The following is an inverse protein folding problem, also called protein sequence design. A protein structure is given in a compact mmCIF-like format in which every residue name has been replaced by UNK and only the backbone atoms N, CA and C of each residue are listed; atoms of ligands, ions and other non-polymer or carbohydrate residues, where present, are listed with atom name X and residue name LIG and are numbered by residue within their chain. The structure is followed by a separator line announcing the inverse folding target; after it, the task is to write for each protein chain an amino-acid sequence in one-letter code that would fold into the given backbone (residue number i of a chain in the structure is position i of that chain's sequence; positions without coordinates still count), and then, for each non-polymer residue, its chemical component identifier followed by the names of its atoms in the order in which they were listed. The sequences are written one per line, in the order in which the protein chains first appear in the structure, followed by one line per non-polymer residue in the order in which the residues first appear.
data_IF_018837686801
#
_entry.id   IF_018837686801
#
_cell.length_a   1.000
_cell.length_b   1.000
_cell.length_c   1.000
_cell.angle_alpha   90.00
_cell.angle_beta   90.00
_cell.angle_gamma   90.00
#
_symmetry.space_group_name_H-M   'P 1'
#
loop_
_entity.id
_entity.type
_entity.pdbx_description
1 polymer ?
#
# COMPACT_ATOMS: atom_id res chain seq x y z
N UNK A 1 2.97 12.28 22.92
CA UNK A 1 3.43 12.60 21.93
C UNK A 1 3.21 13.86 21.39
N UNK A 2 3.72 14.50 20.26
CA UNK A 2 3.50 16.17 19.73
C UNK A 2 3.09 15.67 18.35
N UNK A 3 2.15 16.25 17.96
CA UNK A 3 1.14 16.52 17.11
C UNK A 3 2.01 16.65 15.57
N UNK A 4 3.02 17.76 16.08
CA UNK A 4 4.05 17.76 14.89
C UNK A 4 4.77 16.49 14.48
N UNK A 5 5.23 16.02 15.42
CA UNK A 5 6.31 14.98 14.65
C UNK A 5 5.27 13.98 13.62
N UNK A 6 4.16 13.18 14.28
CA UNK A 6 2.90 12.69 13.88
C UNK A 6 2.42 13.54 12.35
N UNK A 7 2.03 14.68 12.27
CA UNK A 7 2.21 14.97 10.57
C UNK A 7 3.56 15.28 9.81
N UNK A 8 4.54 15.37 10.38
CA UNK A 8 5.98 15.15 9.66
C UNK A 8 6.03 13.76 9.48
N UNK A 9 6.21 12.64 9.80
CA UNK A 9 6.12 11.25 9.82
C UNK A 9 4.89 10.74 8.66
N UNK A 10 3.87 11.31 8.53
CA UNK A 10 3.10 10.94 7.54
C UNK A 10 3.82 11.39 6.10
N UNK A 11 4.38 12.61 6.15
CA UNK A 11 4.83 13.17 4.71
C UNK A 11 5.82 12.35 3.87
N UNK A 12 6.42 10.71 4.41
CA UNK A 12 7.20 10.43 3.35
C UNK A 12 6.18 8.89 3.29
N UNK A 13 4.86 8.73 3.24
CA UNK A 13 4.18 7.93 2.54
C UNK A 13 3.42 7.94 1.79
N UNK A 14 3.84 7.54 0.75
CA UNK A 14 2.65 7.48 -0.61
C UNK A 14 2.29 6.12 -0.63
N UNK A 15 0.99 6.42 -1.07
CA UNK A 15 0.17 5.14 -1.43
C UNK A 15 0.50 4.89 -3.30
N UNK A 16 0.73 2.77 -2.74
CA UNK A 16 1.02 2.35 -4.67
C UNK A 16 -0.05 1.56 -4.05
N UNK A 17 -0.36 1.43 -5.64
CA UNK A 17 -1.18 0.21 -6.47
C UNK A 17 -0.36 -0.80 -7.22
N UNK A 18 -0.95 -2.15 -7.02
CA UNK A 18 -0.63 -3.32 -7.36
C UNK A 18 -1.40 -3.60 -8.49
N UNK A 19 -1.55 -4.00 -9.14
CA UNK A 19 -2.35 -4.05 -10.56
C UNK A 19 -2.86 -5.33 -10.87
N UNK A 20 -2.31 -6.54 -10.70
CA UNK A 20 -2.27 -8.19 -10.56
C UNK A 20 -3.31 -8.82 -9.55
N UNK A 21 -2.81 -8.19 -8.34
CA UNK A 21 -4.09 -7.95 -7.03
C UNK A 21 -5.14 -7.02 -6.90
N UNK A 22 -4.91 -5.94 -7.84
CA UNK A 22 -6.13 -5.06 -7.72
C UNK A 22 -5.69 -4.18 -6.02
N UNK A 23 -5.05 -4.28 -5.38
CA UNK A 23 -4.79 -3.44 -4.06
C UNK A 23 -3.91 -2.59 -4.11
N UNK A 24 -3.92 -1.91 -2.91
CA UNK A 24 -3.31 -1.05 -2.31
C UNK A 24 -2.57 -1.09 -1.13
N UNK A 25 -0.91 -0.02 -0.98
CA UNK A 25 -0.34 -0.32 -0.39
C UNK A 25 0.59 1.31 0.40
N UNK A 26 0.70 1.43 1.52
CA UNK A 26 1.60 1.92 2.11
C UNK A 26 2.92 2.00 2.28
N UNK A 27 3.01 3.03 1.06
CA UNK A 27 4.81 2.45 1.04
C UNK A 27 5.38 4.14 1.85
N UNK A 28 6.00 3.75 3.17
CA UNK A 28 6.68 4.59 3.68
C UNK A 28 8.87 4.44 3.09
N UNK A 29 9.08 5.06 2.97
CA UNK A 29 10.37 5.11 2.75
C UNK A 29 11.48 5.55 3.26
N UNK A 30 12.61 4.98 3.74
CA UNK A 30 13.76 5.59 4.37
C UNK A 30 14.71 5.52 3.43
N UNK A 31 16.65 5.95 3.56
CA UNK A 31 17.39 6.14 2.94
C UNK A 31 17.84 4.75 2.60
N UNK A 32 17.54 3.51 3.45
CA UNK A 32 18.04 2.05 3.63
C UNK A 32 17.00 1.34 3.27
N UNK A 33 15.90 1.41 3.41
CA UNK A 33 14.51 0.45 3.26
C UNK A 33 13.38 1.14 2.69
N UNK A 34 12.51 0.29 1.79
CA UNK A 34 10.99 0.69 1.44
C UNK A 34 9.95 -0.60 3.13
N UNK A 35 9.88 0.37 3.80
CA UNK A 35 8.83 -0.62 4.17
C UNK A 35 7.21 -0.39 3.46
N UNK A 36 6.31 -1.84 3.07
CA UNK A 36 5.42 -1.38 2.26
C UNK A 36 4.25 -2.57 3.16
N UNK A 37 3.18 -1.52 3.41
CA UNK A 37 2.17 -2.24 4.19
C UNK A 37 1.10 -2.05 3.58
N UNK A 38 0.34 -3.77 3.31
CA UNK A 38 -1.19 -3.73 2.76
C UNK A 38 -1.94 -2.59 3.23
N UNK A 39 -3.15 -1.86 2.82
CA UNK A 39 -4.07 -1.00 3.19
C UNK A 39 -5.21 -1.95 3.41
N UNK A 40 -5.46 -2.48 4.34
CA UNK A 40 -6.31 -3.78 4.71
C UNK A 40 -7.86 -3.11 4.80
N UNK A 41 -8.92 -3.79 3.62
CA UNK A 41 -10.15 -3.99 3.44
C UNK A 41 -10.67 -4.37 4.53
N UNK A 42 -11.35 -3.75 5.43
CA UNK A 42 -12.36 -4.82 6.16
C UNK A 42 -13.95 -4.94 6.21
N UNK A 43 -14.55 -5.41 6.23
CA UNK A 43 -16.08 -6.09 6.47
C UNK A 43 -16.26 -4.82 7.30
N UNK A 44 -17.86 -4.19 7.04
CA UNK A 44 -18.29 -3.32 7.95
C UNK A 44 -19.36 -4.57 9.39
N UNK A 45 -18.58 -6.16 8.94
CA UNK A 45 -18.85 -6.68 10.43
C UNK A 45 -18.58 -5.87 11.98
N UNK A 46 -19.14 -6.44 12.81
CA UNK A 46 -18.56 -6.29 14.06
C UNK A 46 -17.33 -6.78 14.70
N UNK A 47 -16.30 -7.82 13.75
CA UNK A 47 -15.52 -8.74 14.08
C UNK A 47 -13.84 -7.75 13.06
N UNK A 48 -14.39 -6.73 12.15
CA UNK A 48 -13.97 -6.22 11.57
C UNK A 48 -12.82 -7.60 10.17
N UNK A 49 -13.46 -8.46 9.89
CA UNK A 49 -13.05 -9.20 8.83
C UNK A 49 -12.10 -8.80 8.04
N UNK A 50 -11.13 -8.92 6.94
CA UNK A 50 -10.35 -8.58 6.46
C UNK A 50 -10.93 -8.87 5.58
N UNK A 51 -11.32 -8.43 4.24
CA UNK A 51 -11.94 -8.64 2.73
C UNK A 51 -11.51 -9.66 1.93
N UNK A 52 -10.26 -9.61 1.93
CA UNK A 52 -8.83 -9.88 0.57
C UNK A 52 -8.25 -10.81 1.53
N UNK A 53 -8.13 -12.18 1.73
CA UNK A 53 -6.73 -12.71 2.44
C UNK A 53 -5.94 -13.25 1.52
N UNK A 54 -6.07 -13.08 -0.01
CA UNK A 54 -4.71 -13.78 -0.82
C UNK A 54 -3.97 -12.62 -0.97
N UNK A 55 -3.58 -11.85 -0.70
CA UNK A 55 -2.54 -10.56 -0.79
C UNK A 55 -1.60 -11.21 -0.61
N UNK A 56 -0.79 -11.06 -1.43
CA UNK A 56 1.14 -11.85 -1.48
C UNK A 56 1.29 -11.21 -0.38
N UNK A 57 1.74 -9.80 0.24
CA UNK A 57 2.28 -9.51 1.29
C UNK A 57 1.50 -8.44 2.14
N UNK A 58 0.82 -9.25 3.42
CA UNK A 58 0.53 -8.17 4.16
C UNK A 58 1.50 -6.87 4.85
N UNK A 59 2.78 -7.34 5.17
CA UNK A 59 3.67 -6.62 5.67
C UNK A 59 5.41 -6.87 5.17
N UNK A 60 5.87 -5.77 3.93
CA UNK A 60 7.09 -6.06 3.68
C UNK A 60 8.21 -5.16 3.35
N UNK A 61 8.99 -5.24 4.04
CA UNK A 61 10.59 -4.90 4.23
C UNK A 61 11.24 -5.19 2.95
N UNK A 62 11.65 -4.08 2.54
CA UNK A 62 12.70 -4.24 1.23
C UNK A 62 14.28 -3.03 1.50
N UNK A 63 15.25 -4.09 1.34
CA UNK A 63 16.23 -3.15 1.53
C UNK A 63 16.85 -2.50 -0.27
N UNK A 64 17.18 -1.39 0.31
CA UNK A 64 17.94 -0.74 -1.00
C UNK A 64 19.14 -1.00 -1.33
N UNK A 65 20.20 -1.86 -0.43
CA UNK A 65 21.24 -2.82 -0.48
C UNK A 65 21.30 -4.04 -1.16
N UNK A 66 21.79 -4.17 -1.94
CA UNK A 66 21.78 -5.84 -2.90
C UNK A 66 22.28 -6.60 -1.52
N UNK A 67 21.75 -7.76 -2.10
CA UNK A 67 21.85 -9.47 -1.63
C UNK A 67 20.60 -9.66 -0.15
N UNK A 68 19.91 -9.53 -0.49
CA UNK A 68 18.76 -10.18 1.09
C UNK A 68 17.80 -10.83 -0.04
N UNK A 69 17.00 -11.61 1.06
CA UNK A 69 15.62 -12.78 0.66
C UNK A 69 14.57 -12.05 -0.57
N UNK A 70 14.53 -10.74 -0.39
CA UNK A 70 13.45 -9.78 -1.49
C UNK A 70 14.23 -8.80 -1.74
N UNK A 71 14.25 -8.57 -2.86
CA UNK A 71 15.59 -8.19 -4.25
C UNK A 71 14.63 -7.01 -4.88
N UNK A 72 15.04 -5.82 -4.12
CA UNK A 72 14.80 -4.58 -4.72
C UNK A 72 15.34 -4.50 -6.14
N UNK A 73 14.64 -4.46 -7.09
CA UNK A 73 15.36 -4.75 -8.95
C UNK A 73 15.48 -3.76 -9.43
N UNK A 74 14.45 -2.49 -9.76
CA UNK A 74 14.14 -1.01 -9.92
C UNK A 74 13.72 -0.53 -9.26
N UNK A 75 13.71 0.78 -8.63
CA UNK A 75 12.62 1.62 -8.45
C UNK A 75 12.54 3.50 -8.80
N UNK A 76 11.99 4.20 -9.15
CA UNK A 76 11.59 5.32 -9.24
C UNK A 76 10.96 5.94 -8.33
N UNK A 77 10.37 7.45 -8.85
CA UNK A 77 9.57 8.41 -7.85
C UNK A 77 8.09 8.10 -8.15
N UNK A 78 8.17 6.94 -9.38
CA UNK A 78 6.45 6.65 -9.42
C UNK A 78 6.50 5.24 -9.60
N UNK A 79 7.64 4.23 -9.01
CA UNK A 79 7.57 2.68 -9.32
C UNK A 79 8.12 1.96 -8.24
N UNK A 80 7.89 0.66 -8.13
CA UNK A 80 8.95 0.08 -7.38
C UNK A 80 8.62 -1.63 -7.77
N UNK A 81 9.74 -1.92 -8.17
CA UNK A 81 9.82 -3.62 -8.89
C UNK A 81 10.36 -3.82 -7.67
N UNK A 82 9.80 -5.33 -7.10
CA UNK A 82 10.41 -6.34 -6.26
C UNK A 82 10.51 -7.32 -6.48
N UNK A 83 11.47 -8.15 -6.36
CA UNK A 83 11.61 -9.84 -6.77
C UNK A 83 11.74 -10.65 -5.17
N UNK A 84 10.59 -11.43 -5.14
CA UNK A 84 10.87 -12.31 -3.85
C UNK A 84 11.93 -13.63 -4.17
N UNK A 85 12.83 -13.39 -2.95
CA UNK A 85 13.47 -14.54 -2.98
C UNK A 85 13.24 -16.22 -3.54
N UNK A 86 13.67 -17.24 -4.39
CA UNK A 86 13.80 -18.17 -5.03
C UNK A 86 12.41 -17.79 -5.63
N UNK A 87 12.23 -17.27 -6.59
CA UNK A 87 11.78 -17.68 -8.34
C UNK A 87 10.39 -17.60 -7.55
N UNK A 88 9.53 -16.28 -7.08
CA UNK A 88 8.69 -15.83 -6.93
C UNK A 88 7.94 -15.05 -8.21
N UNK A 89 6.75 -14.64 -8.39
CA UNK A 89 6.51 -13.44 -9.37
C UNK A 89 7.15 -12.08 -8.65
N UNK A 90 7.40 -11.34 -9.90
CA UNK A 90 7.50 -9.79 -9.31
C UNK A 90 6.36 -9.27 -8.91
N UNK A 91 6.68 -8.51 -7.72
CA UNK A 91 5.79 -7.81 -7.23
C UNK A 91 5.78 -6.06 -7.28
N UNK A 92 5.21 -5.53 -8.20
CA UNK A 92 5.42 -4.38 -9.43
C UNK A 92 3.87 -3.46 -8.20
N UNK A 93 4.73 -1.96 -7.91
CA UNK A 93 4.13 -1.48 -7.49
C UNK A 93 4.23 0.18 -7.77
N UNK A 94 3.24 0.51 -8.43
CA UNK A 94 3.09 1.64 -9.27
C UNK A 94 2.23 2.77 -8.60
N UNK A 95 2.65 4.32 -8.34
CA UNK A 95 2.04 5.22 -7.61
C UNK A 95 0.39 5.50 -7.88
N UNK A 96 0.23 5.33 -6.58
CA UNK A 96 -1.52 5.38 -6.97
C UNK A 96 -2.14 6.41 -7.15
N UNK A 97 -2.95 6.33 -8.23
CA UNK A 97 -3.79 6.97 -9.14
C UNK A 97 -5.13 7.64 -8.66
N UNK A 98 -5.77 9.18 -8.95
CA UNK A 98 -7.29 9.29 -8.39
C UNK A 98 -8.23 8.25 -9.74
N UNK A 99 -7.71 8.02 -10.19
CA UNK A 99 -8.74 6.96 -10.97
C UNK A 99 -8.76 5.37 -10.35
N UNK A 100 -7.53 4.87 -9.96
CA UNK A 100 -7.33 3.32 -8.83
C UNK A 100 -8.13 4.15 -7.94
N UNK A 101 -8.14 4.89 -7.22
CA UNK A 101 -8.59 5.40 -6.12
C UNK A 101 -9.69 5.47 -5.93
N UNK A 102 -10.86 5.92 -6.88
CA UNK A 102 -11.94 6.29 -7.33
C UNK A 102 -12.70 4.78 -7.44
N UNK A 103 -12.25 4.07 -8.53
CA UNK A 103 -12.88 2.60 -9.23
C UNK A 103 -12.75 1.80 -7.80
N UNK A 104 -11.47 1.54 -7.10
CA UNK A 104 -11.89 1.32 -6.06
C UNK A 104 -12.85 1.45 -5.01
N UNK A 105 -12.86 3.07 -4.41
CA UNK A 105 -14.33 3.18 -3.81
C UNK A 105 -15.63 2.81 -4.41
N UNK A 106 -15.51 2.87 -5.61
CA UNK A 106 -16.86 2.77 -6.33
C UNK A 106 -17.21 1.58 -5.85
N UNK A 107 -16.30 0.04 -6.27
CA UNK A 107 -16.29 -1.04 -6.01
C UNK A 107 -16.91 -1.52 -4.59
N UNK A 108 -15.69 -0.78 -3.54
CA UNK A 108 -16.48 -1.20 -2.20
C UNK A 108 -17.50 -0.75 -1.84
N UNK A 109 -18.44 0.87 -2.35
CA UNK A 109 -19.19 0.82 -1.82
C UNK A 109 -20.47 0.08 -1.89
N UNK A 110 -20.72 -0.33 -3.49
CA UNK A 110 -21.19 -1.77 -4.04
C UNK A 110 -21.51 -3.13 -3.16
N UNK A 111 -20.18 -3.03 -2.62
CA UNK A 111 -20.21 -4.25 -1.76
C UNK A 111 -20.03 -4.25 0.33
N UNK A 112 -20.45 -2.47 0.32
CA UNK A 112 -20.44 -3.01 1.96
C UNK A 112 -19.37 -2.66 2.91
N UNK A 113 -17.97 -2.61 2.39
CA UNK A 113 -17.07 -2.17 3.00
C UNK A 113 -17.12 -1.08 4.18
N UNK A 114 -16.17 -1.46 4.98
CA UNK A 114 -15.97 -0.32 5.87
C UNK A 114 -15.57 1.27 5.40
N UNK A 115 -16.46 2.13 5.94
CA UNK A 115 -16.13 3.59 5.74
C UNK A 115 -14.99 4.40 5.62
N UNK A 116 -14.32 3.77 6.80
CA UNK A 116 -12.60 3.92 7.29
C UNK A 116 -12.13 3.77 6.48
N UNK A 117 -12.03 2.86 5.36
CA UNK A 117 -11.17 2.14 4.24
C UNK A 117 -11.43 2.90 3.03
N UNK A 118 -12.84 4.38 2.67
CA UNK A 118 -12.76 5.08 2.19
C UNK A 118 -12.04 6.15 2.83
N UNK A 119 -12.21 6.39 3.29
CA UNK A 119 -11.88 8.10 4.56
C UNK A 119 -10.10 7.50 4.42
N UNK A 120 -9.28 6.66 4.46
CA UNK A 120 -8.12 6.70 4.52
C UNK A 120 -7.35 6.65 2.76
N UNK A 121 -8.14 6.22 1.83
CA UNK A 121 -7.57 6.28 0.52
C UNK A 121 -8.37 7.39 0.50
N UNK A 122 -9.16 8.69 0.47
CA UNK A 122 -9.49 10.07 0.21
C UNK A 122 -8.75 10.72 0.32
N UNK A 123 -7.87 10.40 1.68
CA UNK A 123 -6.88 11.26 2.14
C UNK A 123 -5.86 11.44 1.46
N UNK A 124 -5.67 10.78 0.09
CA UNK A 124 -4.66 10.64 -0.66
C UNK A 124 -4.84 11.94 -2.02
N UNK A 125 -6.55 11.59 -2.18
CA UNK A 125 -7.27 13.01 -3.60
C UNK A 125 -6.80 14.22 -2.90
N UNK A 126 -7.51 14.35 -1.80
CA UNK A 126 -7.52 15.25 -1.35
C UNK A 126 -7.25 15.72 0.26
N UNK A 127 -5.85 15.98 0.39
CA UNK A 127 -5.46 15.78 1.72
C UNK A 127 -5.42 16.97 3.00
N UNK A 128 -6.52 17.98 2.42
CA UNK A 128 -7.17 19.15 3.11
C UNK A 128 -8.37 18.94 3.14
#
# INVERSE_FOLDING_TARGET
MNKDTEVKEKKNIKLYYEAEEGEFYWVKETPKTFSIDWVEKNNCDSKKTPLDQNVRWKNLKVSKEKNRQHCLRDYDEKSILIYPFQAGQPFYLELATETHIHDEIQDCIKWGVSTKYYDDLRFFINPF
#
